data_IF_321570840123
#
_entry.id   IF_321570840123
#
_cell.length_a   1.000
_cell.length_b   1.000
_cell.length_c   1.000
_cell.angle_alpha   90.00
_cell.angle_beta   90.00
_cell.angle_gamma   90.00
#
_symmetry.space_group_name_H-M   'P 1'
#
loop_
_entity.id
_entity.type
_entity.pdbx_description
1 polymer ?
#
# COMPACT_ATOMS: atom_id res chain seq x y z
N UNK A 1 39.48 -42.71 -13.28
CA UNK A 1 38.39 -43.11 -13.53
C UNK A 1 37.88 -43.52 -11.79
N UNK A 2 36.60 -42.77 -11.49
CA UNK A 2 35.80 -42.83 -10.02
C UNK A 2 35.41 -41.54 -9.99
N UNK A 3 34.07 -40.88 -9.85
CA UNK A 3 33.16 -42.00 -9.64
C UNK A 3 32.45 -40.97 -8.51
N UNK A 4 31.23 -40.48 -8.91
CA UNK A 4 30.16 -39.99 -8.24
C UNK A 4 29.82 -40.07 -6.77
N UNK A 5 29.80 -39.10 -5.88
CA UNK A 5 29.08 -39.23 -4.53
C UNK A 5 28.63 -38.79 -3.77
N UNK A 6 27.63 -37.92 -4.53
CA UNK A 6 26.70 -36.76 -3.26
C UNK A 6 26.39 -37.37 -2.00
N UNK A 7 26.40 -35.93 -1.06
CA UNK A 7 25.77 -35.61 -0.09
C UNK A 7 26.58 -36.26 1.37
N UNK A 8 27.13 -34.51 1.82
CA UNK A 8 26.42 -34.65 3.25
C UNK A 8 26.98 -33.34 3.91
N UNK A 9 25.66 -32.23 3.14
CA UNK A 9 25.48 -31.06 3.71
C UNK A 9 23.79 -31.71 4.57
N UNK A 10 24.34 -32.62 5.64
CA UNK A 10 23.20 -32.95 6.38
C UNK A 10 23.21 -31.70 7.54
N UNK A 11 23.21 -30.52 7.14
CA UNK A 11 22.76 -29.69 7.85
C UNK A 11 22.09 -28.37 7.24
N UNK A 12 21.73 -28.32 6.09
CA UNK A 12 21.53 -26.97 5.69
C UNK A 12 19.97 -27.35 4.91
N UNK A 13 19.52 -28.63 4.71
CA UNK A 13 18.40 -28.95 4.33
C UNK A 13 16.83 -28.68 4.54
N UNK A 14 17.52 -29.06 5.72
CA UNK A 14 16.07 -29.50 6.96
C UNK A 14 15.39 -27.87 7.60
N UNK A 15 16.08 -27.58 8.19
CA UNK A 15 15.64 -26.32 9.21
C UNK A 15 16.17 -25.18 8.86
N UNK A 16 17.24 -24.84 7.88
CA UNK A 16 17.46 -23.33 7.45
C UNK A 16 16.97 -22.83 6.61
N UNK A 17 16.12 -23.44 5.54
CA UNK A 17 15.11 -22.90 4.35
C UNK A 17 13.64 -22.58 5.39
N UNK A 18 12.58 -23.10 6.33
CA UNK A 18 12.19 -22.66 7.02
C UNK A 18 12.49 -21.93 7.62
N UNK A 19 13.43 -21.54 8.99
CA UNK A 19 14.06 -20.30 9.33
C UNK A 19 14.33 -19.24 8.11
N UNK A 20 14.50 -19.20 7.29
CA UNK A 20 14.53 -18.29 6.33
C UNK A 20 13.03 -17.78 6.01
N UNK A 21 12.16 -18.50 5.60
CA UNK A 21 10.66 -18.46 5.15
C UNK A 21 10.08 -17.68 6.15
N UNK A 22 10.28 -18.53 7.67
CA UNK A 22 9.81 -17.50 8.77
C UNK A 22 10.19 -16.35 9.02
N UNK A 23 11.60 -16.06 9.12
CA UNK A 23 12.12 -14.81 8.83
C UNK A 23 11.72 -13.57 8.04
N UNK A 24 11.91 -13.99 6.56
CA UNK A 24 11.03 -13.62 5.89
C UNK A 24 9.43 -12.82 6.10
N UNK A 25 8.92 -13.88 6.33
CA UNK A 25 7.30 -13.63 6.97
C UNK A 25 7.24 -12.51 8.04
N UNK A 26 7.79 -12.90 8.95
CA UNK A 26 8.16 -11.86 10.18
C UNK A 26 8.70 -10.55 9.71
N UNK A 27 9.33 -10.05 8.95
CA UNK A 27 9.61 -9.29 7.91
C UNK A 27 8.44 -8.69 7.24
N UNK A 28 7.96 -9.29 6.69
CA UNK A 28 6.83 -8.69 5.50
C UNK A 28 5.64 -8.58 6.19
N UNK A 29 5.14 -9.44 7.59
CA UNK A 29 4.16 -8.57 8.38
C UNK A 29 4.35 -7.59 9.45
N UNK A 30 5.55 -7.54 9.50
CA UNK A 30 5.80 -6.11 10.44
C UNK A 30 5.90 -5.17 9.85
N UNK A 31 6.36 -5.17 8.53
CA UNK A 31 6.44 -3.92 6.76
C UNK A 31 5.21 -3.95 7.08
N UNK A 32 4.38 -4.76 6.72
CA UNK A 32 2.80 -4.35 6.21
C UNK A 32 1.73 -3.97 7.81
N UNK A 33 2.60 -4.56 8.83
CA UNK A 33 1.41 -4.29 9.82
C UNK A 33 1.43 -2.72 9.96
N UNK A 34 2.92 -1.96 9.74
CA UNK A 34 3.33 -0.78 9.94
C UNK A 34 2.77 0.16 8.98
N UNK A 35 2.70 -0.24 7.29
CA UNK A 35 2.02 0.11 6.72
C UNK A 35 0.76 0.29 6.59
N UNK A 36 0.22 -0.36 7.15
CA UNK A 36 -1.21 -1.02 7.66
C UNK A 36 -1.57 -0.05 9.11
N UNK A 37 -1.29 0.47 9.81
CA UNK A 37 -0.92 1.14 10.78
C UNK A 37 -1.12 2.86 10.19
N UNK A 38 0.29 3.17 9.62
CA UNK A 38 -0.19 4.67 9.09
C UNK A 38 -0.62 4.51 7.80
N UNK A 39 -1.28 3.74 7.17
CA UNK A 39 -2.10 4.34 6.24
C UNK A 39 -3.56 4.20 6.62
N UNK A 40 -3.91 2.91 7.53
CA UNK A 40 -5.44 2.90 8.39
C UNK A 40 -5.95 3.67 9.24
N UNK A 41 -4.86 4.70 9.79
CA UNK A 41 -5.13 6.02 10.60
C UNK A 41 -5.54 7.07 9.48
N UNK A 42 -5.20 6.74 8.08
CA UNK A 42 -5.74 7.61 6.75
C UNK A 42 -7.23 6.60 6.75
N UNK A 43 -7.18 5.37 6.69
CA UNK A 43 -9.28 5.04 6.37
C UNK A 43 -10.08 4.53 7.49
N UNK A 44 -10.19 5.18 8.65
CA UNK A 44 -11.52 5.57 9.26
C UNK A 44 -12.41 6.76 8.47
N UNK A 45 -13.22 6.24 8.11
CA UNK A 45 -14.62 7.36 7.73
C UNK A 45 -14.75 8.52 6.74
N UNK A 46 -14.84 9.14 6.48
CA UNK A 46 -15.30 10.44 5.46
C UNK A 46 -13.65 10.79 4.42
N UNK A 47 -12.39 10.88 4.54
CA UNK A 47 -11.58 11.84 4.57
C UNK A 47 -11.17 11.34 2.90
N UNK A 48 -11.04 9.93 2.42
CA UNK A 48 -10.61 9.72 0.96
C UNK A 48 -11.86 10.03 -0.20
N UNK A 49 -12.82 9.90 0.22
CA UNK A 49 -14.18 9.94 -0.28
C UNK A 49 -13.89 11.57 -0.72
N UNK A 50 -13.54 12.27 0.07
CA UNK A 50 -13.34 14.07 -0.24
C UNK A 50 -12.22 14.17 -0.91
N UNK A 51 -10.98 13.39 -0.75
CA UNK A 51 -9.39 13.58 -1.33
C UNK A 51 -10.35 13.44 -2.56
N UNK A 52 -11.08 12.13 -3.06
CA UNK A 52 -11.30 11.44 -4.59
C UNK A 52 -11.64 12.29 -5.35
N UNK A 53 -12.82 12.95 -4.36
CA UNK A 53 -13.47 14.26 -5.41
C UNK A 53 -12.93 15.37 -5.54
N UNK A 54 -12.48 15.77 -4.73
CA UNK A 54 -11.26 16.85 -4.60
C UNK A 54 -10.16 16.71 -6.28
N UNK A 55 -9.52 15.71 -6.18
CA UNK A 55 -8.69 15.20 -6.87
C UNK A 55 -9.39 15.30 -8.59
N UNK A 56 -11.00 14.76 -8.50
CA UNK A 56 -11.64 14.33 -9.73
C UNK A 56 -11.94 15.82 -10.40
N UNK A 57 -12.03 17.08 -9.45
CA UNK A 57 -12.66 18.38 -9.52
C UNK A 57 -11.29 19.07 -9.95
N UNK A 58 -10.04 18.75 -9.73
CA UNK A 58 -8.91 19.58 -10.22
C UNK A 58 -8.55 19.12 -10.87
N UNK A 59 -8.92 17.40 -11.57
CA UNK A 59 -8.47 16.80 -12.83
C UNK A 59 -9.18 17.69 -14.26
N UNK A 60 -10.20 18.07 -13.87
CA UNK A 60 -11.28 18.80 -14.44
C UNK A 60 -11.06 20.32 -14.67
N UNK A 61 -11.08 20.99 -13.95
CA UNK A 61 -10.00 22.35 -13.96
C UNK A 61 -8.98 22.07 -14.59
N UNK A 62 -8.40 21.21 -14.55
CA UNK A 62 -6.53 21.46 -15.44
C UNK A 62 -7.10 20.99 -17.06
N UNK A 63 -8.38 20.21 -17.22
CA UNK A 63 -8.47 19.81 -18.39
C UNK A 63 -9.67 21.12 -19.17
N UNK A 64 -9.86 22.35 -18.42
CA UNK A 64 -10.71 22.97 -18.80
C UNK A 64 -12.21 22.61 -19.16
N UNK A 65 -12.37 21.14 -18.57
CA UNK A 65 -13.90 20.84 -18.46
C UNK A 65 -14.82 22.12 -17.69
N UNK A 66 -13.88 22.55 -16.36
CA UNK A 66 -15.09 23.42 -15.56
C UNK A 66 -14.37 24.66 -15.34
N UNK A 67 -14.96 25.81 -15.19
CA UNK A 67 -14.37 26.91 -14.91
C UNK A 67 -13.91 27.08 -12.96
N UNK A 68 -13.18 27.92 -13.14
CA UNK A 68 -12.50 27.76 -11.69
C UNK A 68 -13.90 28.49 -10.55
N UNK A 69 -14.68 29.25 -10.86
CA UNK A 69 -16.43 29.70 -10.04
C UNK A 69 -16.81 28.26 -9.29
N UNK A 70 -16.68 27.29 -10.86
CA UNK A 70 -17.67 26.03 -10.56
C UNK A 70 -16.52 25.06 -9.79
N UNK A 71 -15.83 25.15 -9.71
CA UNK A 71 -14.45 24.37 -9.24
C UNK A 71 -14.49 24.79 -7.30
N UNK A 72 -14.84 26.25 -7.04
CA UNK A 72 -14.85 26.71 -5.93
C UNK A 72 -16.03 26.68 -5.12
N UNK A 73 -17.27 26.43 -5.85
CA UNK A 73 -18.45 26.07 -5.52
C UNK A 73 -18.76 25.23 -4.94
N UNK A 74 -18.15 23.80 -5.49
CA UNK A 74 -17.96 22.61 -5.52
C UNK A 74 -17.25 22.13 -4.20
N UNK A 75 -16.30 22.74 -4.37
CA UNK A 75 -15.41 22.75 -3.64
C UNK A 75 -16.02 22.67 -2.11
N UNK A 76 -16.54 23.85 -1.95
CA UNK A 76 -17.15 24.51 -1.11
C UNK A 76 -17.96 23.19 -0.24
N UNK A 77 -19.10 23.03 -0.82
CA UNK A 77 -20.34 22.02 -0.95
C UNK A 77 -19.51 20.88 -0.46
N UNK A 78 -18.63 20.14 -0.85
CA UNK A 78 -17.74 18.78 -0.23
C UNK A 78 -16.93 19.22 0.81
N UNK A 79 -16.48 20.06 1.03
CA UNK A 79 -16.19 20.40 2.62
C UNK A 79 -17.25 21.05 3.68
N UNK A 80 -17.94 21.29 3.37
CA UNK A 80 -19.32 21.81 3.81
C UNK A 80 -19.85 20.60 4.30
N UNK A 81 -19.93 19.36 3.30
CA UNK A 81 -20.60 17.99 4.06
C UNK A 81 -19.76 16.95 4.68
N UNK A 82 -18.50 17.14 4.86
CA UNK A 82 -17.87 16.54 5.27
C UNK A 82 -17.23 16.45 7.11
#
# INVERSE_FOLDING_TARGET
MHGSGFGMGFGGFGLGWLFMILFWGIIILTAVYLIKTVFADKKDGSDRSAESAEEILKKRLAAGEINAKEYEEKLKILRERG
#
